data_IF_726938227955
#
_entry.id   IF_726938227955
#
_cell.length_a   1.000
_cell.length_b   1.000
_cell.length_c   1.000
_cell.angle_alpha   90.00
_cell.angle_beta   90.00
_cell.angle_gamma   90.00
#
_symmetry.space_group_name_H-M   'P 1'
#
loop_
_entity.id
_entity.type
_entity.pdbx_description
1 polymer ?
#
# COMPACT_ATOMS: atom_id res chain seq x y z
N UNK A 1 -25.18 -3.41 -7.78
CA UNK A 1 -24.02 -3.67 -7.40
C UNK A 1 -22.82 -3.09 -7.49
N UNK A 2 -21.94 -2.64 -6.46
CA UNK A 2 -20.85 -2.00 -6.98
C UNK A 2 -19.78 -3.29 -7.95
N UNK A 3 -19.45 -2.70 -8.99
CA UNK A 3 -17.99 -3.59 -9.52
C UNK A 3 -17.32 -3.15 -9.13
N UNK A 4 -15.91 -4.02 -8.61
CA UNK A 4 -14.92 -4.02 -8.22
C UNK A 4 -14.23 -3.74 -9.67
N UNK A 5 -13.17 -2.52 -9.48
CA UNK A 5 -12.71 -2.70 -10.98
C UNK A 5 -10.96 -3.18 -10.45
N UNK A 6 -10.37 -3.98 -10.88
CA UNK A 6 -9.07 -4.48 -10.67
C UNK A 6 -8.03 -4.30 -12.00
N UNK A 7 -6.82 -4.26 -12.04
CA UNK A 7 -5.60 -4.23 -12.49
C UNK A 7 -4.57 -5.18 -12.65
N UNK A 8 -5.00 -5.76 -13.47
CA UNK A 8 -4.04 -7.60 -13.67
C UNK A 8 -3.20 -7.11 -14.44
N UNK A 9 -1.79 -7.43 -13.55
CA UNK A 9 -0.15 -7.60 -13.73
C UNK A 9 0.32 -6.33 -13.14
N UNK A 10 -0.14 -4.98 -12.41
CA UNK A 10 -0.17 -4.00 -11.56
C UNK A 10 1.61 -3.96 -11.51
N UNK A 11 2.01 -5.10 -10.89
CA UNK A 11 3.34 -5.38 -10.29
C UNK A 11 3.53 -6.68 -11.41
N UNK A 12 4.68 -6.96 -11.75
CA UNK A 12 6.00 -8.17 -12.20
C UNK A 12 5.87 -8.75 -10.68
N UNK A 13 5.84 -10.73 -10.92
CA UNK A 13 6.57 -11.13 -9.92
C UNK A 13 7.77 -10.78 -9.56
N UNK A 14 8.75 -10.55 -10.06
CA UNK A 14 10.03 -10.05 -9.92
C UNK A 14 10.14 -8.48 -9.27
N UNK A 15 9.13 -7.89 -9.65
CA UNK A 15 8.92 -6.27 -8.93
C UNK A 15 8.75 -6.31 -7.59
N UNK A 16 7.56 -7.50 -7.25
CA UNK A 16 6.98 -7.63 -6.03
C UNK A 16 8.01 -8.79 -4.85
N UNK A 17 8.78 -9.54 -5.64
CA UNK A 17 9.88 -10.08 -4.97
C UNK A 17 10.94 -8.43 -4.34
N UNK A 18 11.58 -7.95 -5.37
CA UNK A 18 12.34 -7.20 -5.12
C UNK A 18 11.64 -5.98 -3.75
N UNK A 19 10.20 -5.74 -3.79
CA UNK A 19 10.06 -4.91 -3.06
C UNK A 19 9.87 -5.33 -1.96
N UNK A 20 9.66 -6.74 -1.40
CA UNK A 20 9.48 -7.40 -0.11
C UNK A 20 10.91 -7.94 0.07
N UNK A 21 11.87 -8.18 -0.85
CA UNK A 21 13.36 -8.14 -0.07
C UNK A 21 13.68 -7.14 0.79
N UNK A 22 13.37 -5.66 -0.09
CA UNK A 22 13.76 -4.52 0.50
C UNK A 22 13.07 -3.93 1.64
N UNK A 23 11.61 -4.65 1.73
CA UNK A 23 10.95 -3.85 3.30
C UNK A 23 11.11 -5.08 4.03
N UNK A 24 11.79 -6.23 3.96
CA UNK A 24 12.41 -7.17 4.87
C UNK A 24 13.82 -7.46 6.18
N UNK A 25 14.56 -5.93 5.05
CA UNK A 25 15.76 -5.57 5.44
C UNK A 25 15.68 -4.25 6.37
N UNK A 26 14.37 -3.56 6.67
CA UNK A 26 14.15 -2.26 7.04
C UNK A 26 13.45 -2.29 8.62
N UNK A 27 13.51 -1.56 9.49
CA UNK A 27 12.73 -2.07 10.75
C UNK A 27 10.89 -1.73 10.19
N UNK A 28 10.60 -2.35 11.19
CA UNK A 28 8.64 -1.68 10.68
C UNK A 28 7.76 -1.27 11.81
N UNK A 29 7.29 -0.58 11.50
CA UNK A 29 6.65 0.48 12.69
C UNK A 29 4.84 -0.29 12.99
N UNK A 30 4.58 -0.26 14.50
CA UNK A 30 3.08 -0.84 14.45
C UNK A 30 2.17 0.15 13.92
N UNK A 31 1.00 -0.85 13.16
CA UNK A 31 0.25 0.31 12.72
C UNK A 31 -0.37 1.14 13.08
N UNK A 32 -1.12 2.28 12.44
CA UNK A 32 -1.68 2.94 13.40
C UNK A 32 -3.03 3.50 12.60
N UNK A 33 -3.84 4.38 13.00
CA UNK A 33 -4.98 4.75 12.95
C UNK A 33 -5.08 6.88 13.12
N UNK A 34 -6.33 6.71 12.07
CA UNK A 34 -6.15 8.27 11.46
C UNK A 34 -5.88 8.84 12.94
N UNK A 35 -5.20 10.34 13.73
CA UNK A 35 -5.41 10.81 14.30
C UNK A 35 -3.96 10.11 15.15
N UNK A 36 -3.34 9.42 14.56
CA UNK A 36 -1.69 9.14 15.38
C UNK A 36 -2.61 7.86 16.70
N UNK A 37 -3.45 7.02 16.80
CA UNK A 37 -4.15 6.53 17.49
C UNK A 37 -3.85 4.79 17.45
N UNK A 38 -3.86 4.09 18.75
CA UNK A 38 -3.50 2.70 18.43
C UNK A 38 -4.56 1.72 19.06
N UNK A 39 -5.54 1.03 18.02
CA UNK A 39 -6.52 0.42 18.67
C UNK A 39 -5.74 -1.20 17.39
N UNK A 40 -5.52 -2.14 18.61
CA UNK A 40 -5.48 -3.34 18.12
C UNK A 40 -6.43 -4.56 18.23
N UNK A 41 -7.70 -3.83 17.94
CA UNK A 41 -9.06 -4.72 18.08
C UNK A 41 -10.10 -4.31 16.72
N UNK A 42 -8.69 -2.79 16.21
CA UNK A 42 -9.49 -2.46 15.03
C UNK A 42 -8.24 -2.99 13.90
N UNK A 43 -7.09 -2.51 14.27
CA UNK A 43 -6.05 -2.52 13.42
C UNK A 43 -5.10 -3.58 13.84
N UNK A 44 -4.26 -4.42 13.33
CA UNK A 44 -3.07 -4.83 13.72
C UNK A 44 -2.39 -5.33 12.51
N UNK A 45 -0.89 -4.90 12.55
CA UNK A 45 -0.17 -4.65 11.27
C UNK A 45 1.04 -4.28 11.48
N UNK A 46 2.08 -4.36 11.05
CA UNK A 46 3.62 -3.94 10.68
C UNK A 46 3.63 -3.04 9.53
N UNK A 47 4.03 -1.69 9.70
CA UNK A 47 4.22 -0.97 8.56
C UNK A 47 5.51 -0.57 8.30
N UNK A 48 5.96 -0.57 6.61
CA UNK A 48 7.05 0.15 6.24
C UNK A 48 6.46 0.76 5.10
N UNK A 49 6.91 2.14 5.21
CA UNK A 49 6.87 3.40 4.15
C UNK A 49 7.78 3.09 3.22
N UNK A 50 7.38 3.30 2.18
CA UNK A 50 8.85 3.13 0.70
C UNK A 50 9.43 3.72 0.64
N UNK A 51 8.99 5.14 0.42
CA UNK A 51 9.78 6.28 0.52
C UNK A 51 10.73 6.55 1.57
N UNK A 52 10.76 5.52 2.65
CA UNK A 52 11.97 5.75 3.40
C UNK A 52 13.23 4.92 3.13
N UNK A 53 12.73 4.08 1.75
CA UNK A 53 13.85 3.17 1.46
C UNK A 53 14.46 3.16 0.29
N UNK A 54 16.05 3.32 0.08
CA UNK A 54 16.79 3.74 -0.75
C UNK A 54 16.83 2.95 -1.96
N UNK A 55 16.33 2.93 -3.20
CA UNK A 55 16.35 1.89 -4.57
C UNK A 55 14.90 1.75 -4.90
N UNK A 56 13.99 2.06 -4.03
CA UNK A 56 12.18 1.79 -4.01
C UNK A 56 11.09 3.28 -4.72
N UNK A 57 12.62 4.32 -4.96
CA UNK A 57 11.30 5.47 -5.71
C UNK A 57 10.55 5.29 -6.37
N UNK A 58 11.24 4.54 -7.65
CA UNK A 58 10.36 3.83 -8.94
C UNK A 58 8.79 3.03 -8.58
N UNK A 59 8.65 2.24 -7.35
CA UNK A 59 6.89 2.00 -7.15
C UNK A 59 5.98 3.04 -6.82
N UNK A 60 6.56 4.22 -6.35
CA UNK A 60 5.33 5.08 -5.99
C UNK A 60 5.23 5.71 -7.82
N UNK A 61 5.90 5.91 -8.69
CA UNK A 61 6.17 6.29 -10.26
C UNK A 61 5.17 4.82 -10.79
N UNK A 62 5.32 3.74 -10.71
CA UNK A 62 4.42 2.98 -10.85
C UNK A 62 2.86 2.53 -10.81
N UNK A 63 2.70 2.86 -9.83
CA UNK A 63 1.33 3.53 -8.64
C UNK A 63 0.63 4.73 -9.27
N UNK A 64 1.51 5.53 -9.68
CA UNK A 64 1.10 6.53 -10.54
C UNK A 64 0.62 6.25 -11.90
N UNK A 65 1.70 5.71 -12.49
CA UNK A 65 0.55 5.22 -13.98
C UNK A 65 0.01 4.62 -14.09
N UNK A 66 -0.24 3.26 -12.79
CA UNK A 66 -1.54 2.21 -12.80
C UNK A 66 -2.68 3.28 -12.62
N UNK A 67 -2.57 4.25 -11.99
CA UNK A 67 -4.20 5.06 -10.82
C UNK A 67 -4.33 5.83 -12.71
N UNK A 68 -3.38 6.66 -13.39
CA UNK A 68 -3.68 7.17 -14.39
C UNK A 68 -4.39 7.17 -15.26
N UNK A 69 -3.83 5.71 -15.65
CA UNK A 69 -4.27 4.92 -17.00
C UNK A 69 -5.80 4.33 -16.38
N UNK A 70 -5.93 3.57 -15.26
CA UNK A 70 -7.23 3.26 -14.85
C UNK A 70 -8.48 4.34 -14.68
N UNK A 71 -7.92 5.83 -14.42
CA UNK A 71 -8.66 6.32 -14.26
C UNK A 71 -8.69 7.10 -15.54
N UNK A 72 -8.10 7.08 -16.53
CA UNK A 72 -8.14 7.69 -17.75
C UNK A 72 -9.30 6.54 -18.27
N UNK A 73 -9.52 5.24 -17.88
CA UNK A 73 -10.05 3.93 -18.75
C UNK A 73 -11.78 3.66 -18.28
N UNK A 74 -11.66 4.00 -16.72
CA UNK A 74 -12.65 4.31 -16.35
C UNK A 74 -13.34 5.21 -15.14
N UNK A 75 -12.88 5.91 -14.69
CA UNK A 75 -13.10 6.61 -13.77
C UNK A 75 -13.40 8.14 -13.86
N UNK A 76 -12.53 8.62 -14.81
CA UNK A 76 -12.65 10.46 -15.11
C UNK A 76 -12.43 11.43 -13.96
N UNK A 77 -12.18 11.05 -12.62
CA UNK A 77 -11.71 11.82 -11.88
C UNK A 77 -10.86 12.79 -12.10
N UNK A 78 -10.95 14.26 -11.78
CA UNK A 78 -9.69 15.39 -11.33
C UNK A 78 -9.07 15.03 -10.29
N UNK A 79 -7.90 14.15 -10.84
CA UNK A 79 -6.45 13.66 -10.11
C UNK A 79 -5.64 14.95 -10.02
N UNK A 80 -5.40 15.72 -9.09
CA UNK A 80 -4.66 16.98 -8.87
C UNK A 80 -3.32 15.83 -8.46
N UNK A 81 -3.03 15.42 -7.46
CA UNK A 81 -1.20 15.43 -6.60
C UNK A 81 -1.79 13.62 -6.11
N UNK A 82 -0.81 13.26 -5.70
CA UNK A 82 -0.46 12.19 -4.91
C UNK A 82 0.12 12.31 -3.36
N UNK A 83 -0.46 12.71 -2.72
CA UNK A 83 0.02 13.51 -1.32
C UNK A 83 0.70 12.58 -0.02
N UNK A 84 0.88 11.26 -0.36
CA UNK A 84 0.65 10.14 0.36
C UNK A 84 1.41 9.26 -0.12
N UNK A 85 2.90 8.74 0.69
CA UNK A 85 3.49 7.86 0.06
C UNK A 85 3.23 6.24 0.57
N UNK A 86 3.66 5.20 -0.56
CA UNK A 86 3.20 4.39 -0.48
C UNK A 86 3.79 3.55 0.88
N UNK A 87 2.68 2.44 1.18
CA UNK A 87 2.80 1.71 2.59
C UNK A 87 2.62 0.61 1.92
N UNK A 88 3.63 -0.84 2.62
CA UNK A 88 3.56 -1.84 2.63
C UNK A 88 2.87 -2.19 3.88
N UNK A 89 2.07 -2.82 4.22
CA UNK A 89 1.23 -3.06 5.58
C UNK A 89 1.73 -4.66 5.71
N UNK A 90 2.02 -5.09 6.98
CA UNK A 90 2.09 -6.67 6.94
C UNK A 90 1.50 -7.30 8.01
N UNK A 91 0.37 -8.53 7.64
CA UNK A 91 -0.13 -9.08 8.58
C UNK A 91 0.14 -10.19 9.21
N UNK A 92 0.71 -10.86 10.01
CA UNK A 92 1.14 -12.07 10.42
C UNK A 92 -0.29 -12.54 11.60
N UNK A 93 -0.53 -13.88 10.91
CA UNK A 93 -1.14 -14.76 11.76
C UNK A 93 -0.39 -14.90 12.87
N UNK A 94 0.86 -15.23 13.48
CA UNK A 94 1.31 -15.11 14.27
C UNK A 94 0.76 -14.29 15.72
N UNK A 95 0.25 -12.92 15.40
CA UNK A 95 0.04 -11.71 16.06
C UNK A 95 -1.23 -11.18 16.18
N UNK A 96 -2.09 -12.62 15.27
CA UNK A 96 -3.56 -12.51 14.84
C UNK A 96 -3.98 -10.73 14.16
N UNK A 97 -2.74 -10.66 13.04
CA UNK A 97 -2.44 -9.84 12.15
C UNK A 97 -4.00 -9.29 11.26
N UNK A 98 -4.91 -7.89 11.22
CA UNK A 98 -5.72 -7.68 10.31
C UNK A 98 -6.22 -6.17 10.21
N UNK A 99 -7.11 -5.63 10.09
CA UNK A 99 -7.90 -4.83 9.68
C UNK A 99 -9.30 -4.84 9.65
N UNK A 100 -10.51 -4.39 10.71
CA UNK A 100 -11.29 -4.64 10.53
C UNK A 100 -12.43 -3.74 9.77
N UNK A 101 -13.58 -4.00 9.28
CA UNK A 101 -14.34 -3.58 8.53
C UNK A 101 -14.51 -1.79 8.63
N UNK A 102 -14.01 -1.56 7.56
CA UNK A 102 -13.87 0.69 7.50
C UNK A 102 -14.16 1.13 6.29
N UNK A 103 -14.17 2.26 6.30
CA UNK A 103 -14.31 3.26 4.87
C UNK A 103 -13.03 4.27 4.73
#
# INVERSE_FOLDING_TARGET
MMALYSKSAAFSAGECERIIAAITAVPSKDAMLVGQTKNTSLRRAKLVWVDDIDGLGWVMDRLIEIVRKSNVDQFDFDLREFAESPQVASYKASDSGHFAWHS
#
